data_IF_728887651132
#
_entry.id   IF_728887651132
#
_cell.length_a   1.000
_cell.length_b   1.000
_cell.length_c   1.000
_cell.angle_alpha   90.00
_cell.angle_beta   90.00
_cell.angle_gamma   90.00
#
_symmetry.space_group_name_H-M   'P 1'
#
loop_
_entity.id
_entity.type
_entity.pdbx_description
1 polymer ?
#
# COMPACT_ATOMS: atom_id res chain seq x y z
N UNK A 1 -1.07 32.45 -35.97
CA UNK A 1 -1.62 32.16 -34.45
C UNK A 1 -1.37 30.64 -34.35
N UNK A 2 -1.24 29.77 -35.17
CA UNK A 2 -1.17 28.21 -34.93
C UNK A 2 0.40 28.16 -34.68
N UNK A 3 1.54 28.26 -35.48
CA UNK A 3 2.64 28.35 -35.23
C UNK A 3 3.16 28.65 -33.82
N UNK A 4 2.56 29.80 -33.24
CA UNK A 4 2.85 30.29 -31.72
C UNK A 4 2.48 28.94 -31.05
N UNK A 5 1.10 28.56 -31.17
CA UNK A 5 0.41 27.97 -30.53
C UNK A 5 1.38 26.78 -30.39
N UNK A 6 1.55 25.94 -31.27
CA UNK A 6 2.45 24.88 -31.73
C UNK A 6 3.86 24.82 -30.88
N UNK A 7 4.71 26.10 -31.43
CA UNK A 7 5.63 26.19 -30.35
C UNK A 7 5.45 26.23 -28.90
N UNK A 8 4.91 26.73 -28.05
CA UNK A 8 4.58 26.85 -26.92
C UNK A 8 3.72 25.92 -26.28
N UNK A 9 2.99 24.64 -27.50
CA UNK A 9 2.98 23.81 -26.37
C UNK A 9 4.08 22.39 -26.84
N UNK A 10 4.66 22.70 -27.87
CA UNK A 10 5.98 21.94 -27.52
C UNK A 10 7.13 22.29 -26.81
N UNK A 11 7.26 23.23 -26.05
CA UNK A 11 8.15 23.83 -24.45
C UNK A 11 7.17 23.60 -23.66
N UNK A 12 6.53 23.32 -23.63
CA UNK A 12 5.44 22.78 -22.48
C UNK A 12 5.61 21.53 -22.39
N UNK A 13 5.44 20.73 -23.30
CA UNK A 13 5.33 19.08 -23.47
C UNK A 13 6.94 19.11 -23.31
N UNK A 14 8.10 19.36 -23.42
CA UNK A 14 9.07 19.65 -23.04
C UNK A 14 9.48 20.20 -21.37
N UNK A 15 9.36 20.82 -21.00
CA UNK A 15 9.25 21.36 -19.51
C UNK A 15 8.82 19.93 -18.86
N UNK A 16 7.39 19.73 -18.92
CA UNK A 16 6.38 18.85 -18.40
C UNK A 16 7.08 17.06 -18.37
N UNK A 17 7.45 16.90 -19.40
CA UNK A 17 8.43 15.82 -19.69
C UNK A 17 9.69 15.71 -18.96
N UNK A 18 10.03 16.50 -18.32
CA UNK A 18 11.16 16.81 -17.03
C UNK A 18 11.13 15.89 -15.89
N UNK A 19 12.02 15.04 -15.92
CA UNK A 19 11.88 14.35 -14.35
C UNK A 19 11.95 14.91 -12.92
N UNK A 20 12.46 16.14 -12.82
CA UNK A 20 12.04 16.65 -11.38
C UNK A 20 10.48 17.07 -11.32
N UNK A 21 10.12 17.48 -12.94
CA UNK A 21 8.75 18.00 -13.13
C UNK A 21 7.97 16.79 -12.55
N UNK A 22 8.15 15.87 -12.78
CA UNK A 22 7.02 14.55 -12.99
C UNK A 22 7.28 13.71 -11.15
N UNK A 23 8.60 14.47 -10.65
CA UNK A 23 8.61 14.18 -9.10
C UNK A 23 7.67 15.28 -8.03
N UNK A 24 7.81 16.80 -8.38
CA UNK A 24 7.18 17.93 -8.13
C UNK A 24 6.09 17.78 -8.74
N UNK A 25 5.14 17.18 -9.72
CA UNK A 25 3.97 17.01 -9.09
C UNK A 25 3.16 16.00 -8.88
N UNK A 26 3.91 14.86 -8.16
CA UNK A 26 3.63 13.59 -7.69
C UNK A 26 3.97 14.19 -6.23
N UNK A 27 4.77 15.00 -5.75
CA UNK A 27 5.19 15.17 -4.44
C UNK A 27 4.20 16.40 -4.04
N UNK A 28 4.04 17.38 -5.33
CA UNK A 28 2.82 18.42 -4.66
C UNK A 28 1.32 17.68 -4.81
N UNK A 29 0.86 17.25 -5.45
CA UNK A 29 -0.08 16.34 -5.48
C UNK A 29 -0.32 15.48 -3.99
N UNK A 30 0.64 14.66 -3.75
CA UNK A 30 0.01 14.31 -2.09
C UNK A 30 0.22 15.46 -0.89
N UNK A 31 1.06 16.53 -1.31
CA UNK A 31 0.73 17.31 -0.40
C UNK A 31 -0.34 18.11 -0.52
N UNK A 32 -0.86 18.61 -1.53
CA UNK A 32 -2.08 19.02 -1.12
C UNK A 32 -3.13 18.47 -0.94
N UNK A 33 -3.02 16.82 -0.67
CA UNK A 33 -3.92 15.55 -0.69
C UNK A 33 -4.02 15.75 0.81
N UNK A 34 -3.08 15.55 1.31
CA UNK A 34 -2.95 15.62 2.78
C UNK A 34 -3.27 16.90 3.80
N UNK A 35 -2.98 17.77 3.30
CA UNK A 35 -3.65 19.34 3.63
C UNK A 35 -4.88 19.00 3.41
N UNK A 36 -5.41 18.48 2.30
CA UNK A 36 -6.95 18.61 2.12
C UNK A 36 -7.67 17.77 3.11
N UNK A 37 -7.11 16.57 3.10
CA UNK A 37 -7.24 15.41 3.80
C UNK A 37 -7.68 15.85 5.40
N UNK A 38 -6.58 16.72 5.93
CA UNK A 38 -6.63 17.30 7.58
C UNK A 38 -7.89 17.98 7.29
N UNK A 39 -7.89 19.12 6.62
CA UNK A 39 -8.98 19.97 6.76
C UNK A 39 -10.35 19.64 7.00
N UNK A 40 -10.65 18.38 5.64
CA UNK A 40 -11.82 17.71 5.79
C UNK A 40 -12.31 16.84 7.22
N UNK A 41 -11.42 17.03 8.07
CA UNK A 41 -11.60 16.36 9.10
C UNK A 41 -11.26 14.83 8.92
N UNK A 42 -9.50 14.13 8.66
CA UNK A 42 -9.40 13.31 8.62
C UNK A 42 -10.15 12.25 7.99
N UNK A 43 -11.39 13.04 7.29
CA UNK A 43 -12.26 11.47 6.69
C UNK A 43 -11.61 10.79 5.72
N UNK A 44 -12.37 9.36 5.98
CA UNK A 44 -11.83 8.54 5.16
C UNK A 44 -11.70 8.14 3.70
N UNK A 45 -13.23 8.95 3.01
CA UNK A 45 -12.86 8.89 1.90
C UNK A 45 -12.08 10.00 1.15
N UNK A 46 -11.30 10.79 1.88
CA UNK A 46 -10.25 11.98 1.11
C UNK A 46 -8.58 11.49 1.91
N UNK A 47 -8.84 10.08 1.95
CA UNK A 47 -7.42 9.24 2.11
C UNK A 47 -6.27 10.35 1.55
N UNK A 48 -5.16 10.34 1.48
CA UNK A 48 -4.47 10.98 0.45
C UNK A 48 -3.73 10.21 -0.14
N UNK A 49 -3.81 8.81 -0.33
CA UNK A 49 -3.32 7.92 -1.61
C UNK A 49 -4.33 8.28 -2.62
N UNK A 50 -5.58 7.70 -2.31
CA UNK A 50 -6.62 8.17 -3.42
C UNK A 50 -7.11 9.48 -4.01
N UNK A 51 -6.90 10.59 -3.26
CA UNK A 51 -6.72 11.88 -4.10
C UNK A 51 -5.44 12.30 -4.32
N UNK A 52 -4.09 11.99 -4.14
CA UNK A 52 -3.18 11.64 -4.76
C UNK A 52 -3.02 11.52 -6.14
N UNK A 53 -3.61 9.89 -6.05
CA UNK A 53 -3.57 9.19 -7.59
C UNK A 53 -4.56 9.76 -8.32
N UNK A 54 -5.61 10.42 -8.06
CA UNK A 54 -7.12 11.06 -8.26
C UNK A 54 -5.92 12.49 -9.22
N UNK A 55 -5.47 13.32 -7.93
CA UNK A 55 -5.22 14.27 -8.98
C UNK A 55 -3.91 14.04 -9.80
N UNK A 56 -3.01 13.25 -9.68
CA UNK A 56 -1.73 13.06 -10.33
C UNK A 56 -2.64 12.40 -11.87
N UNK A 57 -3.88 11.72 -12.26
CA UNK A 57 -4.45 11.27 -13.57
C UNK A 57 -4.75 12.56 -13.99
N UNK A 58 -5.43 13.21 -13.08
CA UNK A 58 -6.43 14.96 -13.64
C UNK A 58 -5.08 15.29 -14.19
N UNK A 59 -3.69 15.44 -13.99
CA UNK A 59 -2.39 15.99 -14.15
C UNK A 59 -2.30 15.60 -15.86
N UNK A 60 -2.08 14.40 -15.71
CA UNK A 60 -1.82 13.40 -16.94
C UNK A 60 -2.93 13.53 -17.98
N UNK A 61 -4.06 13.60 -17.32
CA UNK A 61 -5.60 13.25 -18.70
C UNK A 61 -5.45 15.12 -19.55
N UNK A 62 -5.23 16.21 -18.81
CA UNK A 62 -5.54 17.47 -18.99
C UNK A 62 -4.22 18.07 -19.00
N UNK A 63 -3.45 17.61 -19.32
CA UNK A 63 -1.81 18.18 -19.84
C UNK A 63 -0.66 17.60 -21.07
N UNK A 64 0.07 18.17 -21.31
CA UNK A 64 0.79 17.42 -22.29
C UNK A 64 1.80 16.29 -22.19
N UNK A 65 1.14 16.20 -20.84
CA UNK A 65 2.64 15.24 -20.27
C UNK A 65 2.43 13.79 -20.62
N UNK A 66 2.96 12.82 -21.87
CA UNK A 66 3.30 11.76 -22.00
C UNK A 66 3.25 10.65 -20.92
N UNK A 67 1.95 9.36 -20.85
CA UNK A 67 2.23 8.33 -20.04
C UNK A 67 3.42 7.88 -20.22
N UNK A 68 4.06 7.52 -21.39
CA UNK A 68 5.05 6.91 -21.40
C UNK A 68 6.40 7.66 -20.55
N UNK A 69 6.22 8.62 -20.53
CA UNK A 69 7.51 9.69 -20.16
C UNK A 69 7.02 9.59 -18.34
N UNK A 70 5.85 9.76 -18.01
CA UNK A 70 5.02 10.03 -16.75
C UNK A 70 6.45 8.62 -16.24
N UNK A 71 5.23 7.04 -16.71
CA UNK A 71 5.79 5.97 -16.42
C UNK A 71 7.81 6.14 -16.06
N UNK A 72 8.13 6.57 -16.95
CA UNK A 72 9.24 6.04 -17.84
C UNK A 72 10.29 7.22 -16.26
N UNK A 73 10.07 8.14 -15.97
CA UNK A 73 10.86 9.52 -14.69
C UNK A 73 9.93 9.14 -13.59
N UNK A 74 8.69 8.68 -13.28
CA UNK A 74 8.88 8.06 -11.69
C UNK A 74 9.48 6.40 -11.37
N UNK A 75 10.40 6.31 -12.10
CA UNK A 75 10.92 5.21 -11.58
C UNK A 75 12.17 5.41 -11.13
N UNK A 76 12.15 6.80 -10.42
CA UNK A 76 13.10 7.17 -8.93
C UNK A 76 12.40 6.76 -8.09
N UNK A 77 10.80 6.82 -7.89
CA UNK A 77 10.30 6.70 -6.93
C UNK A 77 10.23 4.70 -6.73
N UNK A 78 9.90 4.49 -7.45
CA UNK A 78 10.01 3.06 -7.35
C UNK A 78 11.55 2.23 -7.49
N UNK A 79 12.48 2.64 -7.76
CA UNK A 79 13.61 2.61 -7.16
C UNK A 79 13.80 2.84 -5.41
N UNK A 80 13.09 3.79 -4.67
CA UNK A 80 13.57 3.94 -3.47
C UNK A 80 12.66 2.98 -2.88
N UNK A 81 11.44 2.36 -3.45
CA UNK A 81 10.34 1.21 -2.53
C UNK A 81 11.75 -0.04 -2.35
N UNK A 82 13.44 0.37 -2.69
CA UNK A 82 14.43 -1.19 -2.04
C UNK A 82 14.89 -0.45 -0.70
N UNK A 83 15.21 0.62 -0.97
CA UNK A 83 15.86 0.82 0.41
C UNK A 83 14.87 1.37 1.13
N UNK A 84 13.54 1.54 0.50
CA UNK A 84 12.32 1.85 1.92
C UNK A 84 11.95 0.31 2.42
N UNK A 85 12.51 -0.81 1.86
CA UNK A 85 11.82 -2.16 2.15
C UNK A 85 12.81 -2.28 2.96
N UNK A 86 14.10 -2.15 2.75
CA UNK A 86 15.83 -2.60 4.05
C UNK A 86 15.29 -1.55 5.15
N UNK A 87 14.25 -0.39 5.17
CA UNK A 87 14.53 0.33 6.47
C UNK A 87 13.58 0.18 7.50
N UNK A 88 12.68 -0.75 6.62
CA UNK A 88 11.30 -1.64 7.57
C UNK A 88 12.43 -2.54 8.32
N UNK A 89 13.43 -2.92 8.33
CA UNK A 89 14.34 -3.47 9.88
C UNK A 89 14.94 -2.85 10.79
N UNK A 90 14.27 -1.04 11.13
CA UNK A 90 14.66 -0.14 11.82
C UNK A 90 13.88 -0.79 12.83
N UNK A 91 12.34 -0.72 12.36
CA UNK A 91 11.25 -0.81 13.37
C UNK A 91 10.85 -2.29 13.84
N UNK A 92 11.48 -3.36 12.91
CA UNK A 92 11.56 -4.35 13.70
C UNK A 92 12.51 -4.80 14.78
N UNK A 93 14.11 -4.29 14.36
CA UNK A 93 15.11 -4.01 15.62
C UNK A 93 14.99 -3.21 17.03
N UNK A 94 14.25 -2.84 16.75
CA UNK A 94 13.80 -2.13 17.82
C UNK A 94 12.84 -2.24 18.92
N UNK A 95 12.05 -3.24 18.25
CA UNK A 95 11.29 -3.79 19.05
C UNK A 95 10.86 -5.54 19.11
N UNK A 96 12.48 -5.82 18.49
CA UNK A 96 12.53 -6.59 18.80
C UNK A 96 12.90 -7.56 20.30
N UNK A 97 13.18 -7.00 21.16
CA UNK A 97 12.79 -7.27 22.83
C UNK A 97 11.41 -7.73 22.94
N UNK A 98 10.40 -6.99 22.84
CA UNK A 98 8.83 -6.65 22.61
C UNK A 98 8.63 -8.58 22.26
N UNK A 99 9.00 -8.67 20.92
CA UNK A 99 8.72 -9.93 20.25
C UNK A 99 9.53 -10.79 20.78
N UNK A 100 10.04 -10.95 21.18
CA UNK A 100 10.65 -12.08 22.76
C UNK A 100 9.76 -12.53 23.34
N UNK A 101 9.38 -10.98 24.45
CA UNK A 101 8.38 -11.33 25.23
C UNK A 101 7.02 -11.60 24.64
N UNK A 102 6.51 -11.52 23.82
CA UNK A 102 5.41 -11.38 23.06
C UNK A 102 5.07 -12.18 21.93
N UNK A 103 6.06 -13.52 21.98
CA UNK A 103 6.52 -13.93 20.53
C UNK A 103 5.08 -15.04 20.53
N UNK A 104 4.91 -15.75 21.37
CA UNK A 104 3.57 -17.01 20.88
C UNK A 104 2.60 -16.42 20.90
N UNK A 105 1.38 -15.22 21.28
CA UNK A 105 0.69 -14.70 20.78
C UNK A 105 0.60 -14.06 19.51
N UNK A 106 1.58 -13.18 19.20
CA UNK A 106 1.71 -12.38 18.18
C UNK A 106 2.25 -13.39 16.78
N UNK A 107 3.06 -14.54 16.97
CA UNK A 107 3.57 -15.36 15.78
C UNK A 107 2.12 -16.38 15.56
N UNK A 108 1.22 -16.50 16.43
CA UNK A 108 -0.14 -17.09 16.60
C UNK A 108 -0.88 -16.44 15.40
N UNK A 109 -0.86 -15.18 16.23
CA UNK A 109 -1.81 -14.00 15.35
C UNK A 109 -1.54 -13.89 13.94
N UNK A 110 -0.04 -13.79 13.52
CA UNK A 110 0.24 -14.00 12.28
C UNK A 110 0.05 -15.09 11.40
N UNK A 111 0.31 -15.76 11.53
CA UNK A 111 0.27 -17.14 10.88
C UNK A 111 -1.30 -16.97 10.55
N UNK A 112 -2.44 -17.31 11.46
CA UNK A 112 -3.83 -17.19 11.26
C UNK A 112 -4.12 -16.00 10.79
N UNK A 113 -3.69 -15.25 10.77
CA UNK A 113 -3.93 -13.56 10.25
C UNK A 113 -3.76 -13.62 8.80
N UNK A 114 -2.43 -14.06 8.49
CA UNK A 114 -2.12 -13.62 7.67
C UNK A 114 -2.42 -14.66 6.65
N UNK A 115 -2.64 -16.29 7.13
CA UNK A 115 -3.03 -17.23 6.46
C UNK A 115 -4.90 -16.86 5.56
N UNK A 116 -5.41 -16.52 6.83
CA UNK A 116 -6.92 -16.32 6.90
C UNK A 116 -7.34 -14.91 5.56
N UNK A 117 -6.42 -13.98 5.21
CA UNK A 117 -6.25 -12.87 4.74
C UNK A 117 -5.76 -13.17 3.00
N UNK A 118 -4.86 -13.78 2.93
CA UNK A 118 -4.56 -14.90 1.85
C UNK A 118 -5.52 -15.32 1.17
N UNK A 119 -5.62 -16.85 2.04
CA UNK A 119 -6.85 -17.31 1.30
C UNK A 119 -7.88 -17.23 1.44
N UNK A 120 -9.03 -16.42 2.04
CA UNK A 120 -9.85 -15.89 1.73
C UNK A 120 -9.74 -15.07 0.92
N UNK A 121 -9.10 -14.30 0.06
CA UNK A 121 -8.66 -13.13 -0.76
C UNK A 121 -8.54 -13.98 -2.33
N UNK A 122 -7.14 -15.22 -2.18
CA UNK A 122 -7.29 -15.96 -3.33
C UNK A 122 -8.70 -16.71 -3.70
N UNK A 123 -9.41 -17.47 -2.32
CA UNK A 123 -10.72 -18.30 -2.88
C UNK A 123 -12.15 -17.05 -3.02
N UNK A 124 -12.09 -16.31 -2.79
CA UNK A 124 -13.39 -15.40 -3.04
C UNK A 124 -12.50 -14.92 -4.42
N UNK A 125 -11.77 -14.85 -4.94
CA UNK A 125 -11.36 -14.32 -6.49
C UNK A 125 -11.93 -16.28 -7.36
N UNK A 126 -11.34 -16.96 -7.19
CA UNK A 126 -11.36 -18.52 -7.65
C UNK A 126 -12.98 -18.40 -7.31
N UNK A 127 -13.65 -18.27 -6.58
CA UNK A 127 -15.26 -18.26 -6.40
C UNK A 127 -15.82 -17.53 -7.07
N UNK A 128 -16.07 -16.04 -7.37
CA UNK A 128 -16.17 -15.24 -8.67
C UNK A 128 -15.69 -15.55 -9.99
N UNK A 129 -14.92 -17.11 -10.01
CA UNK A 129 -14.33 -16.98 -11.26
C UNK A 129 -13.68 -15.80 -11.98
N UNK A 130 -12.67 -15.17 -11.65
CA UNK A 130 -11.01 -14.44 -11.55
C UNK A 130 -10.39 -15.54 -12.18
N UNK A 131 -9.36 -14.65 -13.45
CA UNK A 131 -8.80 -15.62 -13.93
C UNK A 131 -7.40 -15.87 -13.11
N UNK A 132 -6.44 -16.37 -13.37
CA UNK A 132 -5.37 -17.08 -13.07
C UNK A 132 -4.13 -15.59 -12.27
N UNK A 133 -4.10 -14.48 -13.57
CA UNK A 133 -3.43 -13.41 -13.39
C UNK A 133 -4.16 -12.28 -12.29
N UNK A 134 -5.88 -12.64 -12.17
CA UNK A 134 -6.52 -11.74 -10.89
C UNK A 134 -6.40 -12.66 -9.61
N UNK A 135 -6.41 -13.77 -9.81
CA UNK A 135 -6.39 -14.04 -8.42
C UNK A 135 -4.27 -14.56 -7.90
N UNK A 136 -3.58 -14.14 -8.30
CA UNK A 136 -2.06 -13.76 -8.36
C UNK A 136 -2.25 -12.72 -7.76
N UNK A 137 -2.92 -11.55 -8.67
CA UNK A 137 -2.85 -10.42 -8.09
C UNK A 137 -3.14 -9.94 -6.87
N UNK A 138 -4.16 -10.63 -6.29
CA UNK A 138 -4.82 -10.55 -4.87
C UNK A 138 -4.44 -11.23 -3.75
N UNK A 139 -3.41 -12.31 -4.40
CA UNK A 139 -2.46 -13.37 -3.28
C UNK A 139 -1.64 -12.35 -2.74
N UNK A 140 -1.22 -11.21 -2.97
CA UNK A 140 0.05 -9.72 -2.37
C UNK A 140 -0.62 -8.75 -2.02
N UNK A 141 -2.45 -8.72 -1.70
CA UNK A 141 -3.29 -8.09 -0.87
C UNK A 141 -2.55 -7.57 0.59
N UNK A 142 -1.93 -8.48 1.16
CA UNK A 142 -1.72 -8.67 2.84
C UNK A 142 -0.56 -7.74 2.79
N UNK A 143 0.38 -7.84 2.14
CA UNK A 143 1.95 -7.20 2.02
C UNK A 143 1.48 -5.75 1.84
N UNK A 144 2.78 -4.88 2.43
CA UNK A 144 3.09 -3.66 1.44
C UNK A 144 3.33 -3.10 0.22
N UNK A 145 3.04 -2.25 -0.50
CA UNK A 145 2.70 -2.00 -2.10
C UNK A 145 4.21 -2.32 -2.22
N UNK A 146 5.30 -1.61 -1.55
CA UNK A 146 6.76 -2.05 -2.14
C UNK A 146 7.26 -3.77 -2.70
N UNK A 147 6.64 -4.78 -0.97
CA UNK A 147 6.93 -6.24 -1.22
C UNK A 147 5.54 -6.93 -2.31
N UNK A 148 4.49 -6.02 -2.49
CA UNK A 148 3.55 -6.63 -3.46
C UNK A 148 4.06 -6.50 -4.76
N UNK A 149 4.54 -5.54 -5.17
CA UNK A 149 5.30 -5.83 -6.26
C UNK A 149 5.97 -6.50 -6.86
N UNK A 150 7.22 -6.42 -6.12
CA UNK A 150 7.77 -7.49 -5.98
C UNK A 150 7.61 -9.08 -6.42
N UNK A 151 6.83 -8.96 -5.62
CA UNK A 151 5.71 -10.66 -5.46
C UNK A 151 5.42 -10.74 -6.91
N UNK A 152 4.35 -9.79 -7.37
CA UNK A 152 3.49 -9.55 -7.92
C UNK A 152 4.12 -9.71 -9.79
N UNK A 153 5.19 -9.70 -9.76
CA UNK A 153 6.20 -9.32 -10.98
C UNK A 153 6.78 -11.03 -11.12
N UNK A 154 7.29 -11.39 -10.05
CA UNK A 154 7.93 -13.05 -9.62
C UNK A 154 6.85 -13.93 -9.94
N UNK A 155 5.30 -13.74 -9.83
CA UNK A 155 4.19 -14.45 -9.63
C UNK A 155 3.49 -14.70 -11.55
N UNK A 156 3.71 -13.18 -12.43
CA UNK A 156 3.22 -12.86 -13.15
C UNK A 156 2.23 -11.97 -13.13
N UNK A 157 1.81 -11.36 -12.28
CA UNK A 157 0.12 -11.17 -11.52
C UNK A 157 0.31 -9.73 -12.61
N UNK A 158 -1.23 -9.13 -12.65
CA UNK A 158 -1.57 -8.09 -13.43
C UNK A 158 -1.25 -6.70 -11.98
N UNK A 159 0.10 -6.49 -12.41
CA UNK A 159 0.86 -4.87 -11.28
C UNK A 159 -0.09 -3.94 -10.91
N UNK A 160 -0.57 -3.46 -12.17
CA UNK A 160 -1.78 -2.58 -11.71
C UNK A 160 -3.11 -3.00 -10.58
N UNK A 161 -3.34 -3.92 -11.04
CA UNK A 161 -4.15 -4.76 -10.04
C UNK A 161 -3.85 -4.43 -8.48
N UNK A 162 -2.19 -5.39 -9.07
CA UNK A 162 -1.85 -5.61 -7.35
C UNK A 162 -1.90 -4.42 -6.77
N UNK A 163 -1.57 -3.38 -6.84
CA UNK A 163 -1.19 -2.08 -6.51
C UNK A 163 -2.93 -1.41 -6.06
N UNK A 164 -3.76 -1.70 -6.87
CA UNK A 164 -4.70 -0.93 -6.99
C UNK A 164 -5.45 -2.08 -5.51
N UNK A 165 -5.59 -3.29 -5.58
CA UNK A 165 -5.91 -4.14 -4.11
C UNK A 165 -5.19 -4.04 -3.06
N UNK A 166 -3.87 -3.70 -3.07
CA UNK A 166 -3.12 -3.41 -1.75
C UNK A 166 -3.79 -1.94 -1.20
N UNK A 167 -3.43 -0.54 -2.27
CA UNK A 167 -3.71 0.62 -1.54
C UNK A 167 -5.82 0.25 -1.10
N UNK A 168 -6.69 -0.72 -1.51
CA UNK A 168 -8.08 -0.59 -1.56
C UNK A 168 -8.00 -1.39 -0.44
N UNK A 169 -7.42 -2.22 0.47
CA UNK A 169 -7.33 -3.42 1.57
C UNK A 169 -6.54 -2.38 2.59
N UNK A 170 -5.59 -1.59 2.63
CA UNK A 170 -5.08 -1.10 3.52
C UNK A 170 -5.79 0.29 3.79
N UNK A 171 -6.41 1.23 2.92
CA UNK A 171 -7.58 2.18 3.06
C UNK A 171 -8.58 1.75 4.21
N UNK A 172 -9.45 0.48 3.11
CA UNK A 172 -10.34 -0.01 3.99
C UNK A 172 -10.53 -0.19 5.72
N UNK A 173 -9.22 -1.25 5.68
CA UNK A 173 -8.70 -1.54 6.44
C UNK A 173 -8.20 -0.63 8.14
N UNK A 174 -7.69 0.10 7.26
CA UNK A 174 -7.23 1.60 8.23
C UNK A 174 -8.69 2.55 8.52
N UNK A 175 -9.63 2.47 7.77
CA UNK A 175 -11.25 2.63 8.17
C UNK A 175 -11.96 2.25 8.94
N UNK A 176 -11.88 1.16 8.57
CA UNK A 176 -12.85 0.05 9.40
C UNK A 176 -12.13 -0.69 10.68
N UNK A 177 -11.08 -0.85 10.58
CA UNK A 177 -10.27 -2.16 11.54
C UNK A 177 -10.24 -1.66 12.67
N UNK A 178 -9.97 -0.36 13.34
CA UNK A 178 -9.92 -0.06 14.99
C UNK A 178 -11.17 -0.51 15.65
N UNK A 179 -12.39 -0.06 14.37
CA UNK A 179 -13.99 -0.07 15.13
C UNK A 179 -14.33 -1.66 15.25
N UNK A 180 -14.21 -2.40 14.09
CA UNK A 180 -14.12 -3.67 13.99
C UNK A 180 -13.83 -4.61 14.59
N UNK A 181 -12.36 -4.20 15.11
CA UNK A 181 -11.61 -4.93 16.61
C UNK A 181 -12.69 -4.29 17.92
N UNK A 182 -13.13 -3.76 18.11
CA UNK A 182 -13.65 -2.94 19.18
C UNK A 182 -15.42 -3.70 19.30
N UNK A 183 -15.65 -3.46 18.33
CA UNK A 183 -17.20 -4.33 17.96
C UNK A 183 -16.96 -5.84 18.70
N UNK A 184 -15.92 -6.14 18.09
CA UNK A 184 -15.75 -8.02 18.58
C UNK A 184 -15.37 -7.96 20.01
N UNK A 185 -15.26 -6.51 20.99
CA UNK A 185 -14.66 -6.48 22.34
C UNK A 185 -13.18 -6.60 22.41
N UNK A 186 -11.92 -6.16 21.12
CA UNK A 186 -11.05 -6.19 21.58
C UNK A 186 -10.50 -4.87 21.72
N UNK A 187 -10.31 -4.46 22.78
CA UNK A 187 -9.91 -3.20 23.74
C UNK A 187 -8.48 -2.88 23.49
N UNK A 188 -7.58 -4.03 23.67
CA UNK A 188 -6.01 -3.84 23.86
C UNK A 188 -5.22 -3.26 22.54
N UNK A 189 -4.87 -2.19 23.18
CA UNK A 189 -4.44 -1.23 21.73
C UNK A 189 -2.80 -2.11 20.99
N UNK A 190 -2.57 -3.01 21.70
CA UNK A 190 -1.44 -3.88 21.62
C UNK A 190 -1.80 -4.96 20.08
N UNK A 191 -2.98 -5.67 20.75
CA UNK A 191 -3.73 -6.19 19.61
C UNK A 191 -4.24 -5.70 18.50
N UNK A 192 -5.07 -4.48 18.54
CA UNK A 192 -5.77 -4.08 17.70
C UNK A 192 -4.71 -3.53 16.69
N UNK A 193 -3.35 -2.60 17.45
CA UNK A 193 -2.22 -2.22 16.65
C UNK A 193 -1.91 -3.28 15.90
N UNK A 194 -1.49 -4.90 16.47
CA UNK A 194 -0.94 -5.87 15.82
C UNK A 194 -2.01 -6.32 14.19
N UNK A 195 -3.34 -6.37 14.58
CA UNK A 195 -4.29 -6.40 13.52
C UNK A 195 -4.29 -5.93 12.37
N UNK A 196 -4.33 -4.45 12.49
CA UNK A 196 -3.71 -3.62 12.03
C UNK A 196 -2.61 -3.49 11.14
N UNK A 197 -1.39 -3.69 11.45
CA UNK A 197 -0.37 -4.16 10.74
C UNK A 197 -0.73 -5.47 9.63
N UNK A 198 -1.01 -6.62 10.54
CA UNK A 198 -1.08 -7.58 9.26
C UNK A 198 -2.37 -7.93 8.27
N UNK A 199 -3.63 -6.71 8.88
CA UNK A 199 -4.52 -6.49 7.83
C UNK A 199 -4.69 -5.15 6.34
N UNK A 200 -3.88 -4.28 7.17
CA UNK A 200 -3.99 -2.97 6.55
C UNK A 200 -2.74 -2.19 6.47
N UNK A 201 -1.36 -3.19 6.63
CA UNK A 201 -0.41 -2.33 6.78
C UNK A 201 0.16 -1.39 6.48
N UNK A 202 0.78 -0.59 5.90
CA UNK A 202 1.17 0.57 6.12
C UNK A 202 0.07 1.81 6.05
N UNK A 203 -0.74 1.54 5.31
CA UNK A 203 -2.12 2.70 5.29
C UNK A 203 -3.12 2.44 7.10
N UNK A 204 -2.80 1.24 7.37
CA UNK A 204 -3.38 0.87 8.56
C UNK A 204 -2.76 1.29 10.11
N UNK A 205 -1.13 1.03 9.57
CA UNK A 205 0.26 1.13 10.65
C UNK A 205 0.13 3.24 10.84
N UNK A 206 -0.29 3.64 9.81
CA UNK A 206 -0.02 5.39 10.00
C UNK A 206 -1.53 5.67 10.71
N UNK A 207 -2.50 4.98 10.52
CA UNK A 207 -4.00 5.23 11.16
C UNK A 207 -3.79 4.81 12.89
N UNK A 208 -3.07 3.83 12.64
CA UNK A 208 -2.75 3.37 14.25
C UNK A 208 -2.07 4.10 15.05
N UNK A 209 -1.11 4.94 14.44
CA UNK A 209 0.18 6.02 14.85
C UNK A 209 -0.97 7.21 15.30
N UNK A 210 -1.76 7.76 14.20
CA UNK A 210 -2.80 8.60 14.81
C UNK A 210 -3.43 8.26 15.81
N UNK A 211 -4.00 7.27 15.96
CA UNK A 211 -4.80 6.94 17.37
C UNK A 211 -4.39 6.61 18.42
N UNK A 212 -3.12 5.71 18.44
CA UNK A 212 -2.35 5.37 19.89
C UNK A 212 -0.86 5.28 19.31
N UNK A 213 -0.12 5.53 20.14
CA UNK A 213 1.44 5.46 19.86
C UNK A 213 1.59 3.67 19.77
N UNK A 214 0.61 3.07 21.03
CA UNK A 214 1.54 1.57 21.54
C UNK A 214 0.60 0.84 20.40
N UNK A 215 -0.61 1.41 19.34
CA UNK A 215 -1.25 0.83 18.48
C UNK A 215 -0.39 0.71 16.99
N UNK A 216 0.29 1.75 16.91
CA UNK A 216 0.94 2.50 15.82
C UNK A 216 2.52 1.23 16.04
N UNK A 217 3.14 1.54 17.08
CA UNK A 217 4.10 0.52 17.26
C UNK A 217 4.05 -0.83 16.73
N UNK A 218 2.64 -1.38 17.19
CA UNK A 218 2.55 -2.88 17.12
C UNK A 218 1.65 -2.87 15.77
N UNK A 219 1.21 -1.79 15.41
CA UNK A 219 0.99 -1.77 13.99
C UNK A 219 2.37 -2.30 12.86
N UNK A 220 3.09 -1.53 13.32
CA UNK A 220 4.78 -1.78 12.49
C UNK A 220 5.20 -2.75 12.59
N UNK A 221 5.14 -3.12 13.85
CA UNK A 221 5.63 -4.59 13.95
C UNK A 221 4.96 -5.58 12.94
N UNK A 222 3.26 -5.95 12.99
CA UNK A 222 2.80 -6.59 12.24
C UNK A 222 2.76 -6.40 10.97
N UNK A 223 3.22 -5.44 10.72
CA UNK A 223 3.20 -4.77 8.79
C UNK A 223 4.58 -5.68 8.93
N UNK A 224 5.46 -5.88 9.44
CA UNK A 224 7.16 -6.18 9.15
C UNK A 224 7.50 -7.47 8.88
N UNK A 225 6.53 -8.12 10.04
CA UNK A 225 6.48 -9.45 10.26
C UNK A 225 5.99 -10.15 9.36
N UNK A 226 4.41 -9.17 8.23
CA UNK A 226 3.94 -9.70 7.42
C UNK A 226 4.87 -9.58 6.46
N UNK A 227 5.87 -8.77 5.87
CA UNK A 227 6.84 -8.51 4.42
C UNK A 227 7.55 -9.48 4.73
N UNK A 228 7.88 -10.82 5.71
CA UNK A 228 8.79 -12.07 6.08
C UNK A 228 7.87 -12.89 5.69
N UNK A 229 6.35 -13.26 6.23
CA UNK A 229 5.89 -14.36 6.62
C UNK A 229 5.14 -14.40 4.95
N UNK A 230 4.47 -13.75 4.25
CA UNK A 230 3.95 -13.85 3.52
C UNK A 230 4.98 -14.04 1.91
N UNK A 231 5.65 -13.47 1.55
CA UNK A 231 6.55 -14.39 0.85
C UNK A 231 6.99 -15.72 0.50
N UNK A 232 6.90 -16.56 1.75
CA UNK A 232 7.31 -17.39 2.34
C UNK A 232 5.44 -18.50 1.94
N UNK A 233 4.46 -17.66 2.13
CA UNK A 233 3.11 -18.92 2.43
C UNK A 233 2.51 -18.28 1.22
N UNK A 234 2.75 -17.28 0.65
CA UNK A 234 2.11 -17.00 -0.96
C UNK A 234 2.29 -18.07 -1.74
N UNK A 235 3.58 -18.29 -2.65
CA UNK A 235 4.19 -19.71 -3.28
C UNK A 235 3.31 -20.96 -2.71
N UNK A 236 3.18 -21.19 -1.54
CA UNK A 236 2.69 -22.91 -1.28
C UNK A 236 1.34 -22.37 -1.27
N UNK A 237 0.55 -21.24 -0.97
CA UNK A 237 -0.88 -20.95 -1.37
C UNK A 237 -1.32 -21.38 -2.93
N UNK A 238 -0.50 -20.78 -3.59
CA UNK A 238 -0.52 -20.54 -5.28
C UNK A 238 -0.85 -22.16 -5.60
N UNK A 239 0.60 -23.05 -5.29
CA UNK A 239 0.30 -24.44 -5.45
C UNK A 239 -0.76 -25.02 -4.88
N UNK A 240 -1.63 -24.68 -3.88
CA UNK A 240 -2.60 -25.49 -3.74
C UNK A 240 -4.20 -25.02 -3.77
N UNK A 241 -4.26 -24.09 -4.93
CA UNK A 241 -5.54 -23.20 -5.16
C UNK A 241 -5.13 -23.13 -6.95
N UNK A 242 -4.13 -23.39 -7.18
CA UNK A 242 -4.03 -22.91 -8.98
C UNK A 242 -3.32 -24.05 -9.83
#
# INVERSE_FOLDING_TARGET
MDEVISFSYGLLQRQMNNPVVILLINLGAYLLAEKFFIRMGRKGWFHPLFTTSLLVFLVIRFSPLQPDMYTKHSELLKMLLAPFTVSLAVPLSRQLHTLRQLAGPLMCSLLIGGFLAAFIGMGMALATGGSREVVLSISTKAVTTAVALVMGEQYGAIIPLVAAVVIISGVYGSLVGPSLCRMFGVTDPRAIGFAMGVNAHAGGTARAFELDLTMGVYSSLGMCLCAIYMPLLVPWLISLLL
#
